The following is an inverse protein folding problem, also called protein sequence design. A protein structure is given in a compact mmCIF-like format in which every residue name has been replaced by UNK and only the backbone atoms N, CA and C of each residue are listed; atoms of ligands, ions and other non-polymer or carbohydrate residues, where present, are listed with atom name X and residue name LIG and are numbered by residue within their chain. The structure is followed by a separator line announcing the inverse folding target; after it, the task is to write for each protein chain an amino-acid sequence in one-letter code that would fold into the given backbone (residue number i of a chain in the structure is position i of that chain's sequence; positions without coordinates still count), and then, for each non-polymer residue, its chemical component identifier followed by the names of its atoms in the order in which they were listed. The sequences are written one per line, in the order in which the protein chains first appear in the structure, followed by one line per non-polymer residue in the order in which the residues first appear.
data_IF_953958289570
#
_entry.id   IF_953958289570
#
_cell.length_a   1.000
_cell.length_b   1.000
_cell.length_c   1.000
_cell.angle_alpha   90.00
_cell.angle_beta   90.00
_cell.angle_gamma   90.00
#
_symmetry.space_group_name_H-M   'P 1'
#
loop_
_entity.id
_entity.type
_entity.pdbx_description
1 polymer ?
#
# COMPACT_ATOMS: atom_id res chain seq x y z
N UNK A 1 -19.34 -45.37 64.93
CA UNK A 1 -20.55 -46.07 64.77
C UNK A 1 -21.29 -45.39 64.00
N UNK A 2 -21.75 -46.36 63.04
CA UNK A 2 -23.06 -46.21 61.97
C UNK A 2 -22.76 -45.17 61.02
N UNK A 3 -22.74 -45.94 59.70
CA UNK A 3 -23.28 -45.48 58.41
C UNK A 3 -24.39 -45.72 57.74
N UNK A 4 -25.32 -45.18 57.59
CA UNK A 4 -26.25 -45.29 56.29
C UNK A 4 -26.27 -43.83 55.38
N UNK A 5 -25.94 -44.41 54.12
CA UNK A 5 -26.67 -44.69 53.34
C UNK A 5 -28.23 -44.19 52.68
N UNK A 6 -29.03 -43.29 51.62
CA UNK A 6 -29.00 -43.57 50.55
C UNK A 6 -29.75 -42.75 49.55
N UNK A 7 -29.62 -41.97 48.46
CA UNK A 7 -30.41 -42.32 47.32
C UNK A 7 -31.30 -40.92 47.11
N UNK A 8 -31.64 -40.51 46.79
CA UNK A 8 -30.92 -39.90 45.18
C UNK A 8 -32.37 -38.76 44.57
N UNK A 9 -31.88 -38.15 43.96
CA UNK A 9 -32.66 -37.48 42.79
C UNK A 9 -33.42 -36.59 42.96
N UNK A 10 -33.34 -35.19 42.72
CA UNK A 10 -34.10 -34.00 42.31
C UNK A 10 -33.21 -32.88 42.25
N UNK A 11 -32.24 -32.75 40.75
CA UNK A 11 -32.93 -32.39 39.55
C UNK A 11 -34.09 -30.45 40.00
N UNK A 12 -33.65 -30.00 39.90
CA UNK A 12 -34.33 -28.45 39.65
C UNK A 12 -33.18 -27.81 38.86
N UNK A 13 -32.84 -26.72 38.25
CA UNK A 13 -31.80 -26.17 38.14
C UNK A 13 -31.74 -24.49 38.12
N UNK A 14 -30.98 -23.82 38.29
CA UNK A 14 -29.99 -22.60 37.94
C UNK A 14 -29.28 -22.36 37.54
N UNK A 15 -28.65 -23.15 36.12
CA UNK A 15 -27.34 -22.28 35.64
C UNK A 15 -27.43 -21.20 34.91
N UNK A 16 -27.09 -20.17 36.04
CA UNK A 16 -26.74 -18.63 35.87
C UNK A 16 -25.50 -18.18 35.52
N UNK A 17 -25.43 -18.04 34.15
CA UNK A 17 -24.56 -18.19 33.44
C UNK A 17 -24.10 -16.66 33.83
N UNK A 18 -22.86 -16.80 34.12
CA UNK A 18 -21.75 -15.48 34.11
C UNK A 18 -20.63 -15.97 32.98
N UNK A 19 -20.99 -15.74 31.95
CA UNK A 19 -20.33 -15.50 30.59
C UNK A 19 -19.18 -14.10 30.62
N UNK A 20 -18.32 -14.60 30.66
CA UNK A 20 -16.89 -13.54 30.72
C UNK A 20 -17.33 -13.16 28.85
N UNK A 21 -17.80 -12.21 28.72
CA UNK A 21 -17.86 -11.45 27.42
C UNK A 21 -16.32 -10.83 27.30
N UNK A 22 -15.76 -11.81 26.58
CA UNK A 22 -14.66 -11.67 26.47
C UNK A 22 -14.68 -10.96 24.47
N UNK A 23 -14.48 -10.04 25.27
CA UNK A 23 -14.62 -8.65 23.52
C UNK A 23 -12.79 -9.21 23.06
N UNK A 24 -13.47 -9.99 22.26
CA UNK A 24 -11.99 -10.15 20.84
C UNK A 24 -12.15 -8.87 20.57
N UNK A 25 -10.97 -8.17 20.39
CA UNK A 25 -10.66 -6.79 20.12
C UNK A 25 -11.12 -6.99 18.32
N UNK A 26 -12.36 -6.75 17.66
CA UNK A 26 -12.26 -6.53 16.77
C UNK A 26 -11.47 -5.65 15.97
N UNK A 27 -10.91 -6.23 14.95
CA UNK A 27 -9.74 -5.62 14.38
C UNK A 27 -10.96 -5.01 13.26
N UNK A 28 -11.04 -4.04 13.39
CA UNK A 28 -12.22 -2.95 12.50
C UNK A 28 -11.30 -2.50 11.45
N UNK A 29 -11.05 -3.70 10.64
CA UNK A 29 -10.73 -3.57 9.52
C UNK A 29 -10.69 -1.76 9.13
N UNK A 30 -9.89 -1.37 8.58
CA UNK A 30 -9.40 0.44 8.46
C UNK A 30 -10.81 1.00 7.52
N UNK A 31 -11.74 0.11 7.21
CA UNK A 31 -12.88 0.64 6.59
C UNK A 31 -12.67 0.84 4.76
N UNK A 32 -11.30 0.70 4.60
CA UNK A 32 -10.87 0.35 2.87
C UNK A 32 -11.43 -0.64 2.49
N UNK A 33 -12.19 -0.47 1.24
CA UNK A 33 -12.16 -1.42 0.24
C UNK A 33 -10.99 -2.35 -0.43
N UNK A 34 -10.85 -3.70 -0.12
CA UNK A 34 -9.36 -4.08 -0.27
C UNK A 34 -8.91 -3.79 -1.59
N UNK A 35 -9.59 -3.38 -2.85
CA UNK A 35 -8.85 -2.81 -3.69
C UNK A 35 -8.23 -1.47 -3.70
N UNK A 36 -8.60 -0.51 -2.99
CA UNK A 36 -8.01 0.96 -2.73
C UNK A 36 -7.13 0.47 -1.34
N UNK A 37 -6.62 -0.46 -0.53
CA UNK A 37 -5.92 -0.64 0.15
C UNK A 37 -4.92 -1.30 -0.66
N UNK A 38 -4.68 -2.13 -1.21
CA UNK A 38 -4.18 -2.43 -2.71
C UNK A 38 -3.16 -1.35 -3.11
N UNK A 39 -4.35 -0.73 -3.51
CA UNK A 39 -3.78 0.53 -4.80
C UNK A 39 -2.51 1.36 -3.56
N UNK A 40 -3.24 1.59 -2.83
CA UNK A 40 -2.62 2.58 -1.85
C UNK A 40 -1.12 1.68 -1.32
N UNK A 41 -1.10 1.11 -1.23
CA UNK A 41 0.33 -0.24 -0.71
C UNK A 41 0.95 -0.32 -1.59
N UNK A 42 0.95 -0.04 -3.15
CA UNK A 42 1.21 -0.32 -4.11
C UNK A 42 2.06 0.80 -4.62
N UNK A 43 1.38 2.42 -4.36
CA UNK A 43 1.59 3.58 -4.60
C UNK A 43 2.82 3.82 -3.66
N UNK A 44 2.60 3.34 -2.52
CA UNK A 44 3.45 3.41 -1.15
C UNK A 44 5.25 2.50 -1.13
N UNK A 45 4.49 1.49 -1.81
CA UNK A 45 5.91 1.32 -1.91
C UNK A 45 6.88 1.10 -3.41
N UNK A 46 6.06 1.81 -4.38
CA UNK A 46 6.91 2.91 -5.02
C UNK A 46 8.01 3.84 -4.76
N UNK A 47 6.88 4.88 -3.88
CA UNK A 47 7.51 5.77 -2.75
C UNK A 47 8.34 5.59 -2.13
N UNK A 48 8.68 4.66 -1.68
CA UNK A 48 9.74 4.09 -0.72
C UNK A 48 10.93 3.88 -1.11
N UNK A 49 10.65 2.97 -2.19
CA UNK A 49 12.07 2.70 -3.90
C UNK A 49 12.66 4.33 -4.11
N UNK A 50 11.58 5.09 -4.31
CA UNK A 50 12.23 6.34 -4.68
C UNK A 50 13.17 6.80 -3.94
N UNK A 51 12.23 7.42 -2.38
CA UNK A 51 13.05 7.46 -1.40
C UNK A 51 14.43 7.21 -1.50
N UNK A 52 14.53 6.03 -1.53
CA UNK A 52 15.86 5.21 -1.67
C UNK A 52 17.45 6.07 -2.45
N UNK A 53 16.33 5.60 -3.81
CA UNK A 53 16.85 6.30 -4.93
C UNK A 53 17.48 7.52 -4.54
N UNK A 54 16.65 8.68 -4.30
CA UNK A 54 16.82 10.38 -4.21
C UNK A 54 17.51 10.51 -3.27
N UNK A 55 17.91 9.47 -1.84
CA UNK A 55 18.23 9.73 -1.12
C UNK A 55 19.85 9.34 -1.36
N UNK A 56 20.39 8.68 -2.29
CA UNK A 56 21.47 8.35 -2.66
C UNK A 56 21.90 9.26 -3.69
N UNK A 57 21.02 9.51 -4.65
CA UNK A 57 21.44 10.73 -5.46
C UNK A 57 21.73 11.93 -5.21
N UNK A 58 20.94 12.67 -4.13
CA UNK A 58 21.24 13.74 -3.57
C UNK A 58 22.86 13.68 -2.72
N UNK A 59 23.08 12.24 -2.13
CA UNK A 59 24.20 12.40 -1.46
C UNK A 59 23.85 12.44 0.00
N UNK A 60 22.14 12.27 0.32
CA UNK A 60 21.69 12.00 1.92
C UNK A 60 22.24 10.72 1.81
N UNK A 61 23.01 9.39 1.54
CA UNK A 61 22.86 8.22 2.00
C UNK A 61 23.99 7.70 0.66
N UNK A 62 24.76 7.43 1.44
CA UNK A 62 25.79 6.69 0.49
C UNK A 62 25.44 5.33 -0.82
N UNK A 63 25.86 5.76 -1.57
CA UNK A 63 25.48 5.23 -2.84
C UNK A 63 25.87 3.33 -2.93
N UNK A 64 24.46 2.94 -2.56
CA UNK A 64 24.85 1.35 -2.76
C UNK A 64 23.96 0.22 -4.06
N UNK A 65 24.88 -0.25 -4.34
CA UNK A 65 24.81 -0.56 -6.39
C UNK A 65 23.54 -1.65 -5.69
N UNK A 66 23.51 -2.44 -4.66
CA UNK A 66 22.58 -3.61 -4.42
C UNK A 66 21.12 -3.06 -3.79
N UNK A 67 20.98 -2.37 -3.27
CA UNK A 67 19.85 -1.31 -2.56
C UNK A 67 19.61 -0.41 -3.94
N UNK A 68 20.37 0.27 -4.71
CA UNK A 68 19.83 0.58 -5.53
C UNK A 68 19.04 -0.16 -6.90
N UNK A 69 19.82 -1.57 -7.07
CA UNK A 69 19.50 -2.30 -8.14
C UNK A 69 17.95 -3.21 -7.24
N UNK A 70 17.66 -3.04 -5.99
CA UNK A 70 16.27 -3.62 -4.89
C UNK A 70 15.09 -2.96 -5.63
N UNK A 71 15.70 -1.47 -5.38
CA UNK A 71 14.43 -0.78 -5.31
C UNK A 71 13.77 -0.34 -6.52
N UNK A 72 15.03 -0.58 -7.59
CA UNK A 72 14.91 -0.89 -9.22
C UNK A 72 13.75 -1.64 -9.65
N UNK A 73 14.31 -3.35 -9.36
CA UNK A 73 13.34 -4.25 -9.34
C UNK A 73 11.35 -3.89 -9.26
N UNK A 74 12.13 -3.48 -7.72
CA UNK A 74 10.78 -3.50 -7.26
C UNK A 74 9.77 -2.11 -8.16
N UNK A 75 10.53 -0.99 -7.99
CA UNK A 75 9.59 -0.07 -9.72
C UNK A 75 9.98 -1.00 -10.74
N UNK A 76 10.00 -1.74 -11.46
CA UNK A 76 9.94 -2.60 -12.48
C UNK A 76 8.16 -3.03 -12.53
N UNK A 77 8.68 -3.86 -10.99
CA UNK A 77 7.89 -4.66 -10.63
C UNK A 77 6.03 -3.97 -10.85
N UNK A 78 5.95 -2.90 -9.58
CA UNK A 78 5.15 -2.29 -9.11
C UNK A 78 4.43 -1.62 -10.34
N UNK A 79 5.32 -0.40 -10.99
CA UNK A 79 4.92 -0.12 -12.03
C UNK A 79 4.14 -0.85 -13.05
N UNK A 80 4.29 -1.96 -13.80
CA UNK A 80 3.46 -2.83 -14.33
C UNK A 80 2.53 -2.80 -13.83
N UNK A 81 2.16 -2.70 -12.69
CA UNK A 81 1.16 -3.33 -12.10
C UNK A 81 -0.39 -2.59 -11.80
N UNK A 82 0.04 -1.22 -12.11
CA UNK A 82 -0.69 -0.16 -12.10
C UNK A 82 -2.07 -0.58 -12.48
N UNK A 83 -1.92 -0.82 -13.48
CA UNK A 83 -3.36 -0.91 -14.50
C UNK A 83 -4.50 -2.23 -13.78
N UNK A 84 -3.70 -2.82 -13.42
CA UNK A 84 -4.08 -3.99 -12.86
C UNK A 84 -4.94 -3.75 -11.00
N UNK A 85 -3.98 -2.87 -10.88
CA UNK A 85 -4.60 -1.92 -9.34
C UNK A 85 -5.64 -1.04 -9.27
N UNK A 86 -5.77 -0.33 -10.45
CA UNK A 86 -6.70 0.82 -10.90
C UNK A 86 -7.90 0.15 -11.63
N UNK A 87 -7.71 -1.48 -12.26
CA UNK A 87 -8.86 -1.07 -13.19
C UNK A 87 -10.03 -1.44 -13.07
N UNK A 88 -10.86 -1.89 -11.45
CA UNK A 88 -11.91 -1.64 -11.12
C UNK A 88 -12.54 0.01 -10.59
N UNK A 89 -13.39 0.51 -10.85
CA UNK A 89 -13.35 1.33 -10.00
C UNK A 89 -14.13 1.77 -9.02
N UNK A 90 -13.22 2.50 -7.74
CA UNK A 90 -13.44 2.25 -6.57
C UNK A 90 -13.33 3.68 -5.85
N UNK A 91 -13.83 4.57 -5.36
CA UNK A 91 -13.41 6.19 -5.09
C UNK A 91 -13.66 5.97 -3.52
N UNK A 92 -12.22 6.37 -2.87
CA UNK A 92 -12.46 6.78 -1.60
C UNK A 92 -10.99 7.23 -1.19
N UNK A 93 -11.31 8.90 -0.74
CA UNK A 93 -10.58 9.78 -0.25
C UNK A 93 -9.46 9.82 0.04
N UNK A 94 -9.14 8.96 1.04
CA UNK A 94 -7.53 8.43 1.53
C UNK A 94 -7.23 7.80 0.29
N UNK A 95 -7.55 7.14 -0.56
CA UNK A 95 -6.11 7.01 -1.51
C UNK A 95 -5.80 7.78 -2.73
N UNK A 96 -6.51 9.53 -2.51
CA UNK A 96 -6.22 10.91 -3.33
C UNK A 96 -6.38 10.31 -4.97
N UNK A 97 -7.23 8.72 -5.20
CA UNK A 97 -7.15 8.97 -6.75
C UNK A 97 -8.29 9.27 -7.56
N UNK A 98 -8.28 10.51 -8.33
CA UNK A 98 -8.98 11.23 -9.14
C UNK A 98 -10.17 10.31 -10.19
N UNK A 99 -11.66 10.67 -9.81
CA UNK A 99 -12.68 9.95 -10.70
C UNK A 99 -12.08 10.01 -12.49
N UNK A 100 -10.78 10.89 -12.73
CA UNK A 100 -10.88 11.07 -13.92
C UNK A 100 -9.89 10.12 -14.43
N UNK A 101 -9.11 8.71 -13.78
CA UNK A 101 -8.46 7.56 -13.87
C UNK A 101 -9.66 6.90 -14.65
N UNK A 102 -10.36 6.73 -14.39
CA UNK A 102 -11.51 5.70 -14.92
C UNK A 102 -12.13 6.18 -16.41
N UNK A 103 -12.77 7.70 -16.42
CA UNK A 103 -12.88 8.67 -17.75
C UNK A 103 -12.15 8.21 -18.89
N UNK A 104 -10.85 8.99 -18.28
CA UNK A 104 -9.24 8.78 -19.33
C UNK A 104 -8.69 7.60 -18.87
N UNK A 105 -8.97 6.68 -19.56
CA UNK A 105 -8.63 5.07 -18.98
C UNK A 105 -7.01 5.04 -19.77
N UNK A 106 -7.05 5.41 -21.08
CA UNK A 106 -6.16 5.62 -22.03
C UNK A 106 -5.39 6.11 -21.96
N UNK A 107 -4.77 7.28 -21.43
CA UNK A 107 -3.90 8.54 -21.08
C UNK A 107 -3.70 7.43 -19.52
N UNK A 108 -4.39 6.93 -18.79
CA UNK A 108 -3.62 6.50 -17.66
C UNK A 108 -3.21 5.43 -18.00
N UNK A 109 -3.59 4.51 -18.39
CA UNK A 109 -2.46 3.65 -19.05
C UNK A 109 -1.42 4.13 -19.80
N UNK A 110 -1.39 4.58 -20.96
CA UNK A 110 0.03 5.24 -21.42
C UNK A 110 0.90 5.91 -20.59
N UNK A 111 0.57 6.62 -19.00
CA UNK A 111 1.14 7.26 -18.13
C UNK A 111 1.98 6.15 -17.15
N UNK A 112 0.96 4.62 -17.05
CA UNK A 112 1.36 3.59 -16.26
C UNK A 112 3.04 3.19 -16.97
N UNK A 113 2.74 3.17 -18.40
CA UNK A 113 3.60 2.44 -19.43
C UNK A 113 4.63 3.43 -19.67
N UNK A 114 4.73 4.74 -19.48
CA UNK A 114 5.62 5.68 -19.42
C UNK A 114 6.60 5.31 -18.23
N UNK A 115 5.48 5.08 -17.06
CA UNK A 115 6.76 4.64 -16.12
C UNK A 115 7.49 3.74 -15.68
N UNK A 116 6.78 2.82 -16.34
CA UNK A 116 7.47 0.87 -16.08
C UNK A 116 8.91 1.33 -17.19
N UNK A 117 8.40 1.47 -18.47
CA UNK A 117 9.54 1.96 -19.59
C UNK A 117 10.82 2.45 -18.83
N UNK A 118 10.69 3.84 -18.12
CA UNK A 118 11.10 4.66 -17.28
C UNK A 118 12.47 3.62 -16.27
N UNK A 119 11.33 2.90 -15.87
CA UNK A 119 12.01 2.14 -14.57
C UNK A 119 12.91 1.13 -15.26
N UNK A 120 12.28 0.49 -16.05
CA UNK A 120 13.32 -0.84 -17.05
C UNK A 120 14.75 0.37 -17.26
N UNK A 121 14.64 2.04 -17.73
CA UNK A 121 15.53 2.30 -17.88
C UNK A 121 16.51 2.80 -17.05
N UNK A 122 16.43 2.51 -15.69
CA UNK A 122 17.25 3.65 -14.74
C UNK A 122 18.17 2.80 -14.97
N UNK A 123 19.44 3.21 -14.59
CA UNK A 123 20.81 3.03 -14.35
C UNK A 123 20.69 2.61 -13.29
N UNK A 124 21.26 1.85 -12.37
CA UNK A 124 20.91 1.68 -10.54
C UNK A 124 22.08 0.95 -10.34
N UNK A 125 23.25 0.78 -11.33
CA UNK A 125 24.60 0.12 -11.43
C UNK A 125 25.76 1.09 -10.84
N UNK A 126 25.52 2.41 -11.31
CA UNK A 126 26.41 3.67 -10.55
C UNK A 126 26.25 4.51 -10.01
N UNK A 127 26.87 5.64 -8.82
CA UNK A 127 25.82 6.70 -8.62
C UNK A 127 25.93 7.70 -9.85
N UNK A 128 26.82 8.17 -10.58
CA UNK A 128 26.40 8.95 -12.13
C UNK A 128 25.46 8.38 -13.42
N UNK A 129 25.71 7.05 -13.45
CA UNK A 129 24.05 6.17 -13.87
C UNK A 129 23.09 6.84 -13.38
N UNK A 130 22.92 6.48 -12.23
CA UNK A 130 21.94 7.07 -10.72
C UNK A 130 21.28 8.08 -11.23
N UNK A 131 22.22 9.08 -10.83
CA UNK A 131 21.88 10.73 -11.36
C UNK A 131 21.57 11.32 -12.72
N UNK A 132 21.94 10.38 -14.06
CA UNK A 132 21.44 10.66 -15.32
C UNK A 132 19.96 10.15 -15.58
N UNK A 133 19.96 8.99 -14.94
CA UNK A 133 18.57 8.31 -15.20
C UNK A 133 17.10 8.39 -14.25
N UNK A 134 17.77 8.69 -13.17
CA UNK A 134 16.55 9.31 -12.42
C UNK A 134 15.35 10.21 -12.16
N UNK A 135 15.85 11.10 -13.12
CA UNK A 135 15.43 12.46 -13.36
C UNK A 135 13.99 12.10 -14.36
N UNK A 136 14.32 11.30 -15.43
CA UNK A 136 12.70 11.06 -16.46
C UNK A 136 12.08 10.14 -15.99
N UNK A 137 12.66 9.04 -14.80
CA UNK A 137 11.59 8.31 -13.65
C UNK A 137 11.02 9.53 -13.15
N UNK A 138 10.97 10.19 -12.32
CA UNK A 138 10.99 11.13 -11.10
C UNK A 138 9.50 11.62 -12.07
N UNK A 139 10.19 12.17 -13.70
CA UNK A 139 8.94 12.83 -14.28
C UNK A 139 7.60 11.98 -14.76
N UNK A 140 8.03 10.98 -15.28
CA UNK A 140 7.45 9.73 -15.64
C UNK A 140 5.95 9.55 -14.39
N UNK A 141 6.35 9.94 -12.71
CA UNK A 141 5.99 9.68 -11.80
C UNK A 141 4.90 10.90 -11.56
N UNK A 142 5.57 12.14 -12.04
CA UNK A 142 4.93 13.57 -11.68
C UNK A 142 4.04 13.85 -12.44
N UNK A 143 4.25 13.44 -14.13
CA UNK A 143 2.93 13.36 -14.90
C UNK A 143 2.10 13.14 -14.71
N UNK A 144 1.76 11.42 -14.09
CA UNK A 144 0.46 10.74 -13.67
C UNK A 144 -0.06 11.59 -12.38
N UNK A 145 0.87 11.84 -11.40
CA UNK A 145 -0.21 12.46 -10.46
C UNK A 145 -0.56 13.83 -10.38
N UNK A 146 -0.11 14.42 -11.50
CA UNK A 146 -0.56 16.04 -11.69
C UNK A 146 -2.12 15.58 -12.53
N UNK A 147 -2.22 14.74 -13.01
CA UNK A 147 -3.05 14.58 -14.08
C UNK A 147 -4.31 13.46 -13.14
N UNK A 148 -3.70 13.10 -12.70
CA UNK A 148 -5.04 11.77 -11.74
C UNK A 148 -4.41 11.42 -9.77
N UNK A 149 -4.02 12.92 -9.48
CA UNK A 149 -3.61 12.38 -8.01
C UNK A 149 -4.35 13.30 -7.17
N UNK A 150 -5.11 13.91 -6.77
CA UNK A 150 -5.12 14.89 -5.66
C UNK A 150 -4.17 14.95 -4.62
N UNK A 151 -3.54 16.02 -4.91
CA UNK A 151 -2.55 16.90 -3.69
C UNK A 151 -3.56 16.41 -2.26
N UNK A 152 -2.81 16.07 -1.24
CA UNK A 152 -3.09 15.79 -0.45
C UNK A 152 -3.19 17.15 0.94
N UNK A 153 -4.34 17.62 1.18
CA UNK A 153 -4.27 18.51 2.12
C UNK A 153 -3.94 18.88 3.06
N UNK A 154 -3.16 19.29 2.99
CA UNK A 154 -2.08 19.26 4.69
C UNK A 154 -2.74 20.42 5.51
N UNK A 155 -3.64 20.29 5.37
CA UNK A 155 -4.65 21.25 6.78
C UNK A 155 -5.06 20.47 7.68
N UNK A 156 -5.59 18.93 7.36
CA UNK A 156 -6.38 18.07 7.96
C UNK A 156 -5.77 17.20 8.60
N UNK A 157 -4.15 17.13 8.75
CA UNK A 157 -3.25 15.97 9.67
C UNK A 157 -2.68 16.92 11.01
N UNK A 158 -3.91 16.70 11.89
CA UNK A 158 -3.85 16.43 13.29
C UNK A 158 -4.20 15.37 13.55
#
# INVERSE_FOLDING_TARGET
MKLRLAKAAAFLAVIAALAIGSSAPSTAGNGLNKHVTRRIALMTSQKAAMDELTSMMAGRSYFDPAKAKAARRLLVKSTGSIRKHFKKPRLDPRSNARPLIWHAWKDFEARADLAQTAAKSLNARTLPGLRRTLPSLMQSCISCHETFRNTPNTFITH
#
